data_IF_765196311637
#
_entry.id   IF_765196311637
#
_cell.length_a   1.000
_cell.length_b   1.000
_cell.length_c   1.000
_cell.angle_alpha   90.00
_cell.angle_beta   90.00
_cell.angle_gamma   90.00
#
_symmetry.space_group_name_H-M   'P 1'
#
loop_
_entity.id
_entity.type
_entity.pdbx_description
1 polymer ?
#
# COMPACT_ATOMS: atom_id res chain seq x y z
N UNK A 1 21.30 -33.00 -0.49
CA UNK A 1 19.80 -33.67 -1.09
C UNK A 1 18.92 -34.31 0.00
N UNK A 2 18.64 -34.50 0.82
CA UNK A 2 17.60 -34.76 1.93
C UNK A 2 16.69 -33.55 2.21
N UNK A 3 17.25 -32.32 2.04
CA UNK A 3 16.33 -31.15 2.07
C UNK A 3 15.13 -31.22 0.95
N UNK A 4 15.75 -31.25 -0.39
CA UNK A 4 14.86 -31.52 -1.78
C UNK A 4 13.95 -32.87 -1.69
N UNK A 5 14.20 -34.01 -0.97
CA UNK A 5 13.63 -35.13 -0.85
C UNK A 5 12.11 -34.68 0.11
N UNK A 6 12.77 -34.40 1.47
CA UNK A 6 11.73 -33.59 2.13
C UNK A 6 11.09 -32.81 2.03
N UNK A 7 11.02 -31.57 0.80
CA UNK A 7 10.40 -31.04 0.67
C UNK A 7 9.39 -31.20 -0.93
N UNK A 8 9.90 -32.25 -1.41
CA UNK A 8 8.96 -33.00 -2.55
C UNK A 8 8.26 -33.97 -2.08
N UNK A 9 8.39 -34.66 -1.08
CA UNK A 9 7.79 -35.29 0.03
C UNK A 9 6.76 -35.11 0.58
N UNK A 10 7.26 -33.82 0.94
CA UNK A 10 6.12 -33.19 1.80
C UNK A 10 5.16 -32.65 0.58
N UNK A 11 5.54 -32.16 -0.55
CA UNK A 11 4.87 -31.18 -1.88
C UNK A 11 3.63 -32.73 -1.77
N UNK A 12 3.99 -33.81 -2.30
CA UNK A 12 3.19 -34.74 -2.89
C UNK A 12 2.26 -35.59 -1.53
N UNK A 13 2.71 -35.18 -0.63
CA UNK A 13 1.64 -36.20 0.35
C UNK A 13 0.46 -34.78 0.88
N UNK A 14 0.81 -33.35 0.76
CA UNK A 14 -0.28 -32.58 0.69
C UNK A 14 -0.97 -32.67 -0.51
N UNK A 15 -2.32 -32.48 -0.22
CA UNK A 15 -3.43 -32.08 -0.96
C UNK A 15 -3.43 -30.75 -1.92
N UNK A 16 -3.67 -31.03 -2.94
CA UNK A 16 -3.28 -29.54 -3.86
C UNK A 16 -4.64 -28.62 -3.67
N UNK A 17 -5.66 -29.23 -3.12
CA UNK A 17 -6.56 -28.48 -3.30
C UNK A 17 -7.46 -28.33 -1.77
N UNK A 18 -7.40 -27.76 -1.07
CA UNK A 18 -8.53 -28.02 0.29
C UNK A 18 -10.09 -28.33 -0.40
N UNK A 19 -10.40 -29.46 0.59
CA UNK A 19 -11.71 -30.00 0.17
C UNK A 19 -12.72 -28.51 1.05
N UNK A 20 -12.48 -27.71 1.55
CA UNK A 20 -13.28 -26.50 1.91
C UNK A 20 -12.73 -25.49 1.06
N UNK A 21 -14.17 -24.92 0.14
CA UNK A 21 -13.84 -23.87 -0.23
C UNK A 21 -13.41 -22.27 0.26
N UNK A 22 -11.88 -21.83 0.34
CA UNK A 22 -11.47 -20.78 0.22
C UNK A 22 -12.34 -19.70 0.46
N UNK A 23 -12.42 -18.96 1.57
CA UNK A 23 -13.06 -17.25 1.69
C UNK A 23 -12.41 -16.44 1.33
N UNK A 24 -12.65 -15.20 1.18
CA UNK A 24 -11.72 -14.04 1.30
C UNK A 24 -10.80 -13.98 1.90
N UNK A 25 -11.17 -14.03 3.02
CA UNK A 25 -10.02 -13.83 4.01
C UNK A 25 -8.74 -14.58 3.60
N UNK A 26 -9.49 -16.16 3.73
CA UNK A 26 -8.25 -17.37 3.39
C UNK A 26 -7.15 -16.50 2.40
N UNK A 27 -7.78 -16.25 1.44
CA UNK A 27 -7.22 -16.12 -0.28
C UNK A 27 -6.63 -14.61 -0.40
N UNK A 28 -6.94 -13.47 1.32
CA UNK A 28 -5.94 -12.27 1.33
C UNK A 28 -4.94 -13.24 2.13
N UNK A 29 -4.91 -13.62 2.92
CA UNK A 29 -3.81 -14.64 3.95
C UNK A 29 -2.80 -14.79 3.52
N UNK A 30 -3.29 -15.87 2.09
CA UNK A 30 -2.20 -16.49 1.50
C UNK A 30 -1.35 -15.69 0.32
N UNK A 31 -1.88 -14.89 -0.15
CA UNK A 31 -1.48 -13.64 -1.21
C UNK A 31 -0.42 -13.16 0.02
N UNK A 32 -1.09 -12.35 1.11
CA UNK A 32 -0.42 -11.29 1.99
C UNK A 32 0.75 -12.73 2.47
N UNK A 33 0.49 -13.07 2.44
CA UNK A 33 2.09 -14.48 2.86
C UNK A 33 3.23 -14.20 2.05
N UNK A 34 2.73 -14.26 0.65
CA UNK A 34 4.05 -14.31 -0.29
C UNK A 34 4.72 -12.78 -0.40
N UNK A 35 3.72 -12.00 -0.67
CA UNK A 35 4.41 -10.64 -0.49
C UNK A 35 5.15 -10.20 0.64
N UNK A 36 4.62 -10.54 2.09
CA UNK A 36 5.18 -9.81 3.49
C UNK A 36 6.37 -11.26 3.85
N UNK A 37 6.58 -12.11 3.33
CA UNK A 37 7.56 -13.05 3.18
C UNK A 37 8.62 -13.70 2.10
N UNK A 38 8.06 -14.01 1.21
CA UNK A 38 9.14 -14.17 -0.07
C UNK A 38 9.65 -12.94 -1.01
N UNK A 39 8.55 -12.42 -1.23
CA UNK A 39 8.97 -11.25 -1.84
C UNK A 39 9.42 -9.80 -0.95
N UNK A 40 9.29 -9.87 -0.16
CA UNK A 40 9.34 -8.55 0.67
C UNK A 40 11.17 -9.01 1.34
N UNK A 41 11.54 -10.07 1.46
CA UNK A 41 13.19 -10.65 1.47
C UNK A 41 14.04 -10.56 0.19
N UNK A 42 13.41 -10.89 -0.87
CA UNK A 42 14.27 -10.89 -2.20
C UNK A 42 14.43 -9.25 -2.81
N UNK A 43 13.24 -8.38 -2.43
CA UNK A 43 13.51 -7.27 -3.02
C UNK A 43 14.62 -6.95 -2.99
N UNK A 44 15.68 -6.60 -1.91
CA UNK A 44 16.68 -5.81 -1.66
C UNK A 44 17.89 -6.18 -2.66
N UNK A 45 17.76 -7.85 -2.78
CA UNK A 45 18.50 -8.62 -3.28
C UNK A 45 18.46 -7.94 -4.94
N UNK A 46 17.37 -7.71 -5.45
CA UNK A 46 16.90 -7.60 -6.42
C UNK A 46 17.48 -5.85 -7.19
N UNK A 47 17.22 -5.30 -6.18
CA UNK A 47 18.13 -3.58 -6.19
C UNK A 47 19.40 -4.28 -6.20
N UNK A 48 19.74 -4.67 -5.45
CA UNK A 48 21.57 -5.03 -5.13
C UNK A 48 22.15 -5.69 -6.72
N UNK A 49 22.16 -6.66 -7.00
CA UNK A 49 21.77 -7.08 -8.15
C UNK A 49 22.14 -6.34 -9.57
N UNK A 50 20.83 -5.22 -9.86
CA UNK A 50 20.79 -4.66 -11.05
C UNK A 50 22.02 -3.18 -10.26
N UNK A 51 22.11 -2.85 -9.05
CA UNK A 51 23.39 -1.89 -8.57
C UNK A 51 24.34 -2.39 -9.32
N UNK A 52 24.77 -3.33 -8.86
CA UNK A 52 26.35 -4.20 -8.93
C UNK A 52 26.40 -4.52 -11.10
N UNK A 53 25.49 -5.04 -11.75
CA UNK A 53 25.12 -4.80 -13.08
C UNK A 53 25.44 -3.50 -13.63
N UNK A 54 24.59 -2.58 -13.55
CA UNK A 54 24.90 -0.75 -13.50
C UNK A 54 25.99 -0.73 -13.46
N UNK A 55 26.63 -0.85 -12.61
CA UNK A 55 27.86 -0.64 -12.11
C UNK A 55 29.39 -1.49 -13.23
N UNK A 56 29.09 -2.61 -13.47
CA UNK A 56 29.80 -3.44 -13.92
C UNK A 56 29.47 -3.04 -15.67
N UNK A 57 28.50 -2.61 -15.93
CA UNK A 57 28.56 -2.92 -17.53
C UNK A 57 29.04 -1.25 -17.83
N UNK A 58 28.68 0.25 -16.86
CA UNK A 58 28.55 1.63 -17.20
C UNK A 58 29.67 1.65 -16.14
N UNK A 59 29.96 1.40 -15.57
CA UNK A 59 31.24 2.14 -14.43
C UNK A 59 30.41 2.77 -13.40
N UNK A 60 29.49 3.26 -13.31
CA UNK A 60 28.70 4.14 -12.46
C UNK A 60 27.82 3.64 -11.40
N UNK A 61 28.21 4.07 -10.08
CA UNK A 61 27.33 3.65 -8.86
C UNK A 61 26.01 4.70 -8.72
N UNK A 62 24.83 4.23 -9.36
CA UNK A 62 23.72 5.00 -8.96
C UNK A 62 23.28 4.22 -8.02
N UNK A 63 22.52 4.83 -7.34
CA UNK A 63 21.24 5.69 -6.09
C UNK A 63 20.05 4.74 -7.20
N UNK A 64 19.75 3.77 -6.77
CA UNK A 64 18.16 3.20 -7.84
C UNK A 64 16.80 3.96 -7.19
N UNK A 65 16.12 4.60 -7.93
CA UNK A 65 14.71 4.53 -7.76
C UNK A 65 14.16 3.46 -7.08
N UNK A 66 12.76 3.91 -6.88
CA UNK A 66 11.49 3.16 -6.89
C UNK A 66 11.55 2.46 -8.26
N UNK A 67 11.63 1.24 -8.14
CA UNK A 67 11.32 0.01 -9.36
C UNK A 67 10.48 -0.83 -9.28
N UNK A 68 10.26 -1.10 -7.99
CA UNK A 68 9.46 -2.10 -7.88
C UNK A 68 7.97 -1.56 -6.88
N UNK A 69 6.72 -2.31 -7.17
CA UNK A 69 5.45 -2.06 -6.76
C UNK A 69 4.63 -3.40 -6.82
N UNK A 70 3.66 -3.45 -5.69
CA UNK A 70 3.42 -4.66 -5.75
C UNK A 70 1.63 -4.33 -5.54
N UNK A 71 0.67 -4.74 -6.24
CA UNK A 71 -0.95 -4.89 -6.52
C UNK A 71 -0.98 -6.34 -6.48
N UNK A 72 -2.57 -6.49 -6.21
CA UNK A 72 -3.01 -7.49 -5.59
C UNK A 72 -5.02 -6.57 -6.37
N UNK A 73 -5.50 -7.90 -6.20
CA UNK A 73 -7.36 -7.52 -6.28
C UNK A 73 -8.10 -8.85 -5.61
N UNK A 74 -7.37 -9.23 -4.74
CA UNK A 74 -7.84 -10.08 -3.63
C UNK A 74 -8.45 -8.80 -2.12
N UNK A 75 -10.01 -9.16 -1.94
CA UNK A 75 -10.46 -8.61 -1.54
C UNK A 75 -10.92 -7.29 -1.76
N UNK A 76 -10.40 -6.67 -3.29
CA UNK A 76 -11.23 -6.15 -4.03
C UNK A 76 -11.91 -6.14 -5.60
N UNK A 77 -12.14 -7.28 -5.39
CA UNK A 77 -13.20 -7.86 -6.92
C UNK A 77 -14.01 -8.31 -6.23
N UNK A 78 -14.78 -7.54 -6.71
CA UNK A 78 -16.46 -7.58 -6.23
C UNK A 78 -17.42 -8.47 -7.97
N UNK A 79 -16.10 -8.18 -8.88
CA UNK A 79 -17.18 -9.16 -10.39
C UNK A 79 -17.15 -10.75 -9.89
N UNK A 80 -19.00 -11.12 -10.27
CA UNK A 80 -19.05 -12.05 -9.60
C UNK A 80 -19.27 -12.31 -8.37
N UNK A 81 -18.06 -11.36 -7.12
CA UNK A 81 -18.65 -11.99 -5.84
C UNK A 81 -19.05 -11.03 -4.70
N UNK A 82 -20.15 -11.68 -4.57
CA UNK A 82 -21.40 -11.29 -3.88
C UNK A 82 -20.97 -11.21 -2.17
N UNK A 83 -19.64 -11.83 -1.74
CA UNK A 83 -18.69 -11.37 -0.68
C UNK A 83 -17.44 -10.22 -0.15
N UNK A 84 -17.80 -9.88 -1.47
CA UNK A 84 -16.85 -8.49 -1.61
C UNK A 84 -17.58 -6.91 -1.58
N UNK A 85 -17.17 -6.30 -1.09
CA UNK A 85 -17.81 -5.03 -1.16
C UNK A 85 -17.03 -3.78 -0.14
N UNK A 86 -17.63 -2.79 0.36
CA UNK A 86 -16.71 -1.51 1.09
C UNK A 86 -16.22 -2.28 2.45
N UNK A 87 -16.81 -3.48 3.36
CA UNK A 87 -16.29 -4.06 4.12
C UNK A 87 -15.25 -4.80 4.08
N UNK A 88 -14.94 -5.48 2.88
CA UNK A 88 -14.00 -6.58 2.58
C UNK A 88 -12.46 -5.72 2.37
N UNK A 89 -12.94 -4.14 1.38
CA UNK A 89 -11.97 -3.84 1.04
C UNK A 89 -11.22 -2.79 2.04
N UNK A 90 -11.89 -2.20 2.77
CA UNK A 90 -11.61 -1.79 4.42
C UNK A 90 -10.76 -2.73 5.02
N UNK A 91 -11.42 -3.71 5.35
CA UNK A 91 -10.54 -4.63 5.89
C UNK A 91 -9.23 -5.09 5.61
N UNK A 92 -9.61 -5.23 4.06
CA UNK A 92 -8.17 -6.01 3.04
C UNK A 92 -6.99 -4.68 3.65
N UNK A 93 -7.24 -3.78 2.86
CA UNK A 93 -6.60 -2.80 3.60
C UNK A 93 -5.83 -2.16 4.41
N UNK A 94 -6.09 -2.42 5.70
CA UNK A 94 -6.06 -2.28 7.22
C UNK A 94 -5.35 -3.53 7.42
N UNK A 95 -5.58 -4.97 7.14
CA UNK A 95 -4.53 -6.03 7.61
C UNK A 95 -3.39 -6.23 6.26
N UNK A 96 -3.35 -5.60 5.06
CA UNK A 96 -2.06 -5.10 4.36
C UNK A 96 -1.11 -4.17 5.32
N UNK A 97 -1.78 -3.30 5.74
CA UNK A 97 -1.20 -1.90 6.64
C UNK A 97 -0.21 -2.95 8.00
N UNK A 98 -1.74 -3.31 8.58
CA UNK A 98 -0.49 -4.02 9.54
C UNK A 98 0.52 -4.89 9.75
N UNK A 99 0.37 -6.05 8.59
CA UNK A 99 1.45 -6.35 8.19
C UNK A 99 2.72 -5.96 7.81
N UNK A 100 2.98 -5.15 7.05
CA UNK A 100 4.10 -4.60 6.35
C UNK A 100 4.67 -3.53 7.86
N UNK A 101 3.91 -3.24 8.62
CA UNK A 101 4.42 -2.27 9.39
C UNK A 101 5.21 -3.04 10.37
N UNK A 102 4.11 -4.22 10.83
CA UNK A 102 4.87 -4.87 11.92
C UNK A 102 6.30 -5.84 11.35
N UNK A 103 6.56 -6.01 9.78
CA UNK A 103 7.72 -6.05 9.36
C UNK A 103 8.69 -4.98 9.57
N UNK A 104 8.34 -3.81 9.21
CA UNK A 104 9.31 -2.93 9.25
C UNK A 104 9.26 -2.14 10.89
N UNK A 105 8.70 -2.85 11.98
CA UNK A 105 9.34 -3.04 13.68
C UNK A 105 9.80 -3.57 13.86
N UNK A 106 9.77 -4.97 13.28
CA UNK A 106 10.74 -6.08 13.53
C UNK A 106 12.21 -5.68 12.62
N UNK A 107 12.12 -4.97 11.56
CA UNK A 107 13.87 -4.72 10.85
C UNK A 107 14.55 -3.82 11.75
N UNK A 108 13.61 -2.75 11.60
CA UNK A 108 13.80 -1.51 13.00
C UNK A 108 14.23 -2.14 14.66
N UNK A 109 13.87 -2.98 14.86
CA UNK A 109 14.37 -3.43 16.53
C UNK A 109 15.44 -4.06 15.84
N UNK A 110 16.12 -4.79 14.60
CA UNK A 110 17.19 -5.50 14.18
C UNK A 110 18.31 -4.55 14.48
N UNK A 111 17.80 -3.79 13.66
CA UNK A 111 18.84 -2.47 13.27
C UNK A 111 19.33 -1.43 14.18
N UNK A 112 18.48 -1.48 15.54
CA UNK A 112 18.46 -1.21 16.59
C UNK A 112 19.36 -1.96 17.02
N UNK A 113 19.32 -3.21 17.18
CA UNK A 113 20.55 -3.76 18.05
C UNK A 113 21.99 -4.16 17.12
N UNK A 114 21.90 -4.08 15.84
CA UNK A 114 22.91 -3.81 15.10
C UNK A 114 23.56 -2.37 14.83
N UNK A 115 23.27 -1.45 14.92
CA UNK A 115 23.68 -0.09 15.18
C UNK A 115 24.00 0.73 16.64
N UNK A 116 25.48 0.09 16.99
CA UNK A 116 25.86 0.16 18.34
C UNK A 116 26.90 1.36 18.49
N UNK A 117 27.10 2.00 17.24
CA UNK A 117 27.96 2.98 17.31
C UNK A 117 28.08 3.92 18.33
N UNK A 118 29.25 4.36 19.21
CA UNK A 118 29.12 5.45 20.03
C UNK A 118 29.67 6.58 19.43
N UNK A 119 28.89 7.85 20.05
CA UNK A 119 29.59 9.10 19.82
C UNK A 119 31.05 9.40 20.34
N UNK A 120 31.54 9.00 21.60
CA UNK A 120 32.70 8.82 21.82
C UNK A 120 34.08 7.67 20.40
N UNK A 121 33.12 7.40 19.79
CA UNK A 121 34.28 6.34 19.19
C UNK A 121 34.32 7.47 17.48
N UNK A 122 32.65 7.64 17.34
CA UNK A 122 32.22 7.93 15.76
C UNK A 122 31.37 9.20 16.14
N UNK A 123 31.35 9.82 15.30
CA UNK A 123 30.64 11.56 15.06
C UNK A 123 29.67 10.92 13.99
N UNK A 124 28.67 11.37 14.76
CA UNK A 124 27.05 11.53 13.42
C UNK A 124 26.87 12.64 12.87
N UNK A 125 25.93 12.81 11.78
CA UNK A 125 25.81 13.42 11.33
C UNK A 125 24.90 14.96 12.15
N UNK A 126 24.64 16.12 12.49
CA UNK A 126 24.15 17.18 13.30
C UNK A 126 22.81 17.14 12.86
N UNK A 127 22.52 16.62 11.28
CA UNK A 127 20.52 16.53 11.58
C UNK A 127 20.08 15.26 12.00
N UNK A 128 21.12 14.01 12.56
CA UNK A 128 20.73 13.14 12.81
C UNK A 128 20.33 13.74 14.46
N UNK A 129 21.29 14.27 14.98
CA UNK A 129 21.25 14.54 16.52
C UNK A 129 20.04 15.63 16.49
N UNK A 130 19.91 16.65 15.77
CA UNK A 130 18.72 17.39 15.46
C UNK A 130 17.29 16.76 15.58
N UNK A 131 17.34 15.24 14.54
CA UNK A 131 16.00 14.53 14.66
C UNK A 131 15.68 13.49 16.18
N UNK A 132 16.53 13.24 16.66
CA UNK A 132 16.60 12.83 17.61
C UNK A 132 16.66 13.74 19.00
N UNK A 133 16.58 14.58 19.08
CA UNK A 133 16.09 15.53 20.37
C UNK A 133 14.92 16.39 19.87
N UNK A 134 14.26 16.18 18.35
CA UNK A 134 12.81 17.02 18.53
C UNK A 134 12.11 15.13 18.71
N UNK A 135 12.38 14.57 18.44
CA UNK A 135 11.51 12.55 18.99
C UNK A 135 11.80 12.59 20.50
N UNK A 136 12.80 13.05 21.27
CA UNK A 136 12.64 12.65 22.60
C UNK A 136 11.77 13.80 23.12
N UNK A 137 12.07 15.34 22.75
CA UNK A 137 10.47 16.09 22.68
C UNK A 137 9.20 15.80 22.65
N UNK A 138 8.88 15.00 21.37
CA UNK A 138 7.29 14.75 21.06
C UNK A 138 7.20 13.71 21.82
N UNK A 139 8.23 12.47 22.18
CA UNK A 139 7.59 11.10 22.33
C UNK A 139 8.43 10.99 23.99
N UNK A 140 8.16 11.90 24.88
CA UNK A 140 8.86 11.40 25.78
C UNK A 140 9.07 10.02 26.63
N UNK A 141 7.80 9.35 26.54
CA UNK A 141 7.72 8.40 26.95
C UNK A 141 8.41 7.22 26.63
N UNK A 142 8.66 7.11 25.20
CA UNK A 142 9.19 6.50 24.38
C UNK A 142 10.90 6.65 24.20
N UNK A 143 10.87 7.75 24.42
CA UNK A 143 12.46 8.31 24.84
C UNK A 143 12.50 7.92 26.45
N UNK A 144 12.05 7.82 27.52
CA UNK A 144 12.29 7.38 28.73
C UNK A 144 12.44 5.58 28.48
N UNK A 145 12.13 5.07 27.68
CA UNK A 145 12.58 3.80 27.73
C UNK A 145 13.78 3.25 27.12
N UNK A 146 14.59 4.18 26.61
CA UNK A 146 16.18 4.06 26.10
C UNK A 146 17.08 3.86 27.14
N UNK A 147 17.30 2.57 27.65
CA UNK A 147 18.07 2.33 28.77
C UNK A 147 19.20 3.25 28.68
N UNK A 148 20.27 4.05 29.92
CA UNK A 148 20.90 4.84 30.18
C UNK A 148 22.26 4.63 29.38
N UNK A 149 22.70 2.56 29.21
CA UNK A 149 24.11 2.66 28.95
C UNK A 149 24.14 2.41 26.90
N UNK A 150 22.43 2.99 26.67
CA UNK A 150 22.51 3.28 25.00
C UNK A 150 22.81 4.83 24.73
N UNK A 151 22.43 5.91 25.84
CA UNK A 151 22.35 7.28 25.92
C UNK A 151 23.21 8.03 24.77
N UNK A 152 24.51 7.09 24.66
CA UNK A 152 25.53 7.05 24.01
C UNK A 152 25.90 6.59 22.44
N UNK A 153 24.63 6.31 21.93
CA UNK A 153 24.86 5.39 20.78
C UNK A 153 23.73 6.42 19.77
N UNK A 154 23.97 7.32 19.32
CA UNK A 154 22.83 7.79 18.68
C UNK A 154 21.26 6.93 17.61
N UNK A 155 22.22 6.42 16.81
CA UNK A 155 21.36 5.79 15.63
C UNK A 155 21.07 4.48 16.68
N UNK A 156 21.20 3.79 17.41
CA UNK A 156 20.34 2.92 18.12
C UNK A 156 19.04 3.62 18.98
N UNK A 157 19.19 5.34 19.33
CA UNK A 157 18.25 6.09 20.15
C UNK A 157 17.16 6.09 18.86
N UNK A 158 17.85 6.85 18.04
CA UNK A 158 16.83 7.41 16.99
C UNK A 158 16.18 6.39 16.34
N UNK A 159 16.42 4.60 15.91
CA UNK A 159 15.64 3.35 15.60
C UNK A 159 14.48 3.17 16.67
N UNK A 160 15.19 3.27 18.18
CA UNK A 160 13.89 2.88 18.78
C UNK A 160 12.92 3.89 19.06
N UNK A 161 13.29 4.98 18.82
CA UNK A 161 12.34 6.22 18.92
C UNK A 161 11.23 5.94 17.33
N UNK A 162 12.04 5.69 15.99
CA UNK A 162 11.24 5.15 14.63
C UNK A 162 10.59 4.03 15.52
N UNK A 163 10.85 2.89 16.06
CA UNK A 163 9.92 1.64 16.09
C UNK A 163 9.11 2.36 17.48
N UNK A 164 9.00 2.68 18.35
CA UNK A 164 7.93 3.59 18.90
C UNK A 164 6.90 4.52 17.95
N UNK A 165 6.95 5.20 17.25
CA UNK A 165 6.19 5.73 15.97
C UNK A 165 6.16 4.90 14.89
N UNK A 166 6.14 3.93 14.10
CA UNK A 166 5.51 3.20 13.77
C UNK A 166 4.82 2.19 14.71
N UNK A 167 4.85 2.01 15.86
CA UNK A 167 3.48 1.40 17.00
C UNK A 167 2.61 2.49 16.84
N UNK A 168 2.62 3.92 17.04
CA UNK A 168 1.64 5.39 16.55
C UNK A 168 1.02 4.98 15.60
N UNK A 169 1.70 4.88 14.22
CA UNK A 169 1.33 4.71 12.89
C UNK A 169 0.39 3.77 12.76
N UNK A 170 0.66 2.74 13.64
CA UNK A 170 -0.35 0.92 13.71
C UNK A 170 -1.43 1.48 14.15
N UNK A 171 -1.23 2.14 15.19
CA UNK A 171 -2.61 2.93 16.28
C UNK A 171 -3.71 3.76 15.48
N UNK A 172 -3.10 4.39 14.32
CA UNK A 172 -3.65 5.82 14.03
C UNK A 172 -3.63 6.90 14.91
N UNK A 173 -2.78 6.80 15.73
CA UNK A 173 -2.01 8.15 16.71
C UNK A 173 -1.37 9.38 15.71
N UNK A 174 -1.41 10.45 17.07
CA UNK A 174 -1.11 11.73 16.32
C UNK A 174 -0.12 12.02 15.74
N UNK A 175 1.19 10.84 16.59
CA UNK A 175 2.29 11.41 16.29
C UNK A 175 3.33 10.11 15.47
N UNK A 176 2.48 9.35 14.98
CA UNK A 176 2.91 8.50 14.27
C UNK A 176 3.52 9.07 12.60
N UNK A 177 3.51 7.94 11.93
CA UNK A 177 3.77 8.16 10.36
C UNK A 177 2.43 9.01 9.53
N UNK A 178 2.41 9.98 8.96
CA UNK A 178 1.45 10.45 8.05
C UNK A 178 1.52 9.78 7.18
N UNK A 179 3.02 9.00 6.32
CA UNK A 179 3.77 8.88 5.29
C UNK A 179 4.49 7.70 5.32
N UNK A 180 4.66 6.74 3.68
CA UNK A 180 5.93 6.46 4.10
C UNK A 180 7.14 6.98 4.25
N UNK A 181 6.94 8.09 3.43
CA UNK A 181 7.94 9.18 2.73
C UNK A 181 8.90 9.54 4.10
N UNK A 182 7.84 9.51 5.22
CA UNK A 182 8.46 9.99 6.68
C UNK A 182 9.33 9.39 7.03
N UNK A 183 9.12 8.01 6.93
CA UNK A 183 9.59 6.72 7.57
C UNK A 183 11.28 7.00 6.61
N UNK A 184 10.87 7.01 5.23
CA UNK A 184 12.21 6.96 4.02
C UNK A 184 12.84 8.16 4.95
N UNK A 185 12.35 9.41 4.65
CA UNK A 185 13.36 10.46 5.41
C UNK A 185 14.30 9.99 6.78
N UNK A 186 13.71 9.42 7.43
CA UNK A 186 13.97 9.36 8.80
C UNK A 186 15.47 7.81 8.87
N UNK A 187 15.13 6.61 7.77
CA UNK A 187 16.32 5.75 7.23
C UNK A 187 17.08 6.61 6.57
N UNK A 188 16.86 7.18 5.33
CA UNK A 188 17.77 7.85 4.52
C UNK A 188 18.64 8.73 5.55
N UNK A 189 18.08 9.66 6.52
CA UNK A 189 19.19 10.48 7.47
C UNK A 189 20.25 9.44 8.49
N UNK A 190 20.17 8.73 8.78
CA UNK A 190 20.38 7.16 9.19
C UNK A 190 21.68 6.53 8.23
N UNK A 191 21.19 6.43 7.10
CA UNK A 191 22.33 5.95 5.75
C UNK A 191 23.01 6.79 5.45
N UNK A 192 22.78 8.10 5.71
CA UNK A 192 23.94 9.26 5.20
C UNK A 192 25.07 9.62 5.72
N UNK A 193 24.34 9.20 7.49
CA UNK A 193 25.03 10.01 8.84
C UNK A 193 26.23 8.85 8.51
N UNK A 194 25.95 7.42 8.07
CA UNK A 194 26.78 6.25 8.48
C UNK A 194 27.75 6.35 7.12
N UNK A 195 27.32 6.89 5.85
CA UNK A 195 27.88 6.94 4.99
C UNK A 195 29.42 7.92 4.66
N UNK A 196 28.92 8.90 5.41
CA UNK A 196 29.54 9.78 6.01
C UNK A 196 30.36 10.34 7.02
N UNK A 197 30.72 9.05 8.10
CA UNK A 197 30.92 8.55 9.34
C UNK A 197 31.61 7.38 9.27
N UNK A 198 32.32 6.94 8.35
CA UNK A 198 32.87 5.30 8.21
C UNK A 198 31.93 4.02 8.45
N UNK A 199 30.70 4.58 8.45
CA UNK A 199 29.67 3.35 8.58
C UNK A 199 29.24 2.32 7.19
N UNK A 200 30.33 2.92 5.97
CA UNK A 200 30.03 1.57 4.92
C UNK A 200 29.95 0.35 5.53
N UNK A 201 30.93 0.50 6.29
CA UNK A 201 30.92 -1.83 6.82
C UNK A 201 30.42 -1.90 7.98
N UNK A 202 30.04 -0.81 8.78
CA UNK A 202 28.63 -0.74 9.79
C UNK A 202 27.61 -0.56 10.34
N UNK A 203 26.81 -0.97 9.05
CA UNK A 203 25.39 -1.33 8.98
C UNK A 203 24.76 -0.57 7.76
N UNK A 204 25.42 0.49 7.22
CA UNK A 204 24.56 0.98 6.38
C UNK A 204 24.08 0.14 4.99
N UNK A 205 24.89 -0.65 4.27
CA UNK A 205 24.19 -1.83 4.02
C UNK A 205 22.54 -2.41 4.66
N UNK A 206 22.59 -2.60 5.81
CA UNK A 206 21.08 -2.86 6.60
C UNK A 206 20.30 -2.20 6.53
N UNK A 207 20.66 -0.65 6.48
CA UNK A 207 19.69 0.32 6.43
C UNK A 207 19.00 0.52 4.91
N UNK A 208 20.16 0.56 4.32
CA UNK A 208 19.72 0.76 2.57
C UNK A 208 19.01 -0.72 1.91
N UNK A 209 18.49 -1.95 2.46
CA UNK A 209 18.17 -2.76 2.38
C UNK A 209 16.46 -2.56 2.87
N UNK A 210 16.37 -1.85 4.19
CA UNK A 210 15.22 -1.44 4.27
C UNK A 210 14.72 -0.41 4.06
N UNK A 211 15.46 0.55 3.40
CA UNK A 211 15.01 1.45 2.75
C UNK A 211 14.56 1.12 1.06
N UNK A 212 14.89 -0.04 0.60
CA UNK A 212 14.37 -0.27 -0.02
C UNK A 212 13.00 -1.10 -0.43
N UNK A 213 12.87 -1.77 0.78
CA UNK A 213 11.92 -2.75 1.07
C UNK A 213 10.54 -1.16 1.37
N UNK A 214 10.81 -0.50 2.20
CA UNK A 214 9.77 1.26 2.43
C UNK A 214 9.51 1.62 1.04
N UNK A 215 10.31 1.25 0.33
CA UNK A 215 10.30 2.28 -1.03
C UNK A 215 9.56 1.36 -2.25
N UNK A 216 9.44 -0.33 -2.07
CA UNK A 216 8.53 -0.87 -2.64
C UNK A 216 7.00 -1.13 -2.06
N UNK A 217 6.94 -1.45 -0.31
CA UNK A 217 5.97 -2.05 -0.07
C UNK A 217 4.94 -0.53 0.73
N UNK A 218 5.97 0.19 0.91
CA UNK A 218 5.06 1.75 1.59
C UNK A 218 4.68 1.05 2.56
N UNK A 219 3.04 1.91 3.01
CA UNK A 219 2.21 1.54 4.09
C UNK A 219 1.28 0.53 3.71
N UNK A 220 0.92 0.20 2.42
CA UNK A 220 0.05 -0.31 1.65
C UNK A 220 0.70 -2.12 1.46
N UNK A 221 1.56 -1.95 1.61
CA UNK A 221 2.26 -3.67 1.48
C UNK A 221 1.84 -3.95 -0.21
N UNK A 222 0.64 -4.06 -0.88
CA UNK A 222 0.25 -4.09 -2.03
C UNK A 222 -0.95 -3.02 -2.19
N UNK A 223 -0.91 -2.20 -3.61
CA UNK A 223 -2.13 -1.70 -3.59
C UNK A 223 -3.44 -2.47 -4.06
N UNK A 224 -4.32 -2.40 -3.57
CA UNK A 224 -5.69 -2.49 -4.28
C UNK A 224 -6.37 -2.51 -4.80
N UNK A 225 -6.04 -3.76 -6.46
CA UNK A 225 -7.48 -3.01 -7.20
C UNK A 225 -8.89 -3.20 -7.02
N UNK A 226 -10.03 -2.37 -7.26
CA UNK A 226 -11.40 -2.94 -7.29
C UNK A 226 -11.76 -3.01 -8.41
N UNK A 227 -11.90 -4.08 -8.70
CA UNK A 227 -13.13 -4.04 -9.97
C UNK A 227 -14.54 -4.81 -9.68
N UNK A 228 -15.16 -4.23 -10.54
CA UNK A 228 -16.70 -4.26 -10.69
C UNK A 228 -17.12 -4.69 -12.66
N UNK A 229 -18.59 -5.17 -12.53
CA UNK A 229 -18.81 -5.43 -13.95
C UNK A 229 -19.94 -4.43 -14.18
N UNK A 230 -19.28 -3.59 -14.89
CA UNK A 230 -19.94 -2.43 -15.98
C UNK A 230 -22.32 -2.17 -15.74
N UNK A 231 -22.15 -4.00 -15.64
CA UNK A 231 -23.74 -3.84 -15.12
C UNK A 231 -24.13 -3.26 -13.94
N UNK A 232 -23.40 -3.84 -13.04
CA UNK A 232 -23.60 -3.36 -11.89
C UNK A 232 -23.43 -1.75 -11.48
N UNK A 233 -22.45 -1.03 -12.34
CA UNK A 233 -22.80 0.53 -12.56
C UNK A 233 -24.08 1.07 -13.54
N UNK A 234 -24.32 0.21 -14.18
CA UNK A 234 -25.83 0.39 -15.34
C UNK A 234 -27.02 0.56 -14.15
N UNK A 235 -27.08 -0.53 -13.21
CA UNK A 235 -28.30 -0.97 -12.76
C UNK A 235 -28.44 0.24 -11.40
N UNK A 236 -26.94 0.73 -10.92
CA UNK A 236 -27.29 1.89 -9.79
C UNK A 236 -27.43 3.17 -10.82
N UNK A 237 -27.34 3.38 -11.61
CA UNK A 237 -27.44 4.16 -12.80
C UNK A 237 -29.03 4.71 -13.15
N UNK A 238 -29.56 3.35 -13.50
CA UNK A 238 -30.72 3.11 -13.57
C UNK A 238 -32.11 3.55 -12.42
N UNK A 239 -31.05 3.32 -11.29
CA UNK A 239 -31.82 4.12 -10.00
C UNK A 239 -31.86 5.06 -9.66
N UNK A 240 -30.39 5.91 -9.72
CA UNK A 240 -30.20 7.32 -9.46
C UNK A 240 -30.52 8.43 -10.22
N UNK A 241 -31.00 7.58 -12.12
CA UNK A 241 -31.50 8.67 -12.95
C UNK A 241 -33.07 8.51 -13.27
N UNK A 242 -33.70 7.76 -12.03
CA UNK A 242 -35.03 7.11 -12.28
C UNK A 242 -35.52 6.41 -13.86
N UNK A 243 -34.39 5.91 -14.40
CA UNK A 243 -34.38 5.38 -15.88
C UNK A 243 -34.03 4.08 -16.09
N UNK A 244 -35.42 3.05 -16.13
CA UNK A 244 -35.37 1.63 -16.34
C UNK A 244 -35.07 0.71 -17.83
N UNK A 245 -34.81 2.12 -18.82
CA UNK A 245 -34.65 1.80 -19.92
C UNK A 245 -33.00 1.92 -20.21
N UNK A 246 -32.28 2.65 -18.71
CA UNK A 246 -30.84 2.92 -18.94
C UNK A 246 -29.79 2.05 -19.25
N UNK A 247 -29.64 0.50 -19.61
CA UNK A 247 -28.81 -0.55 -19.91
C UNK A 247 -29.42 -0.67 -21.43
N UNK A 248 -30.49 -0.48 -22.18
CA UNK A 248 -30.39 -0.66 -23.27
C UNK A 248 -30.18 0.80 -24.16
N UNK A 249 -29.46 2.06 -23.52
CA UNK A 249 -29.45 2.74 -24.30
C UNK A 249 -28.42 2.53 -25.06
N UNK A 250 -27.69 2.98 -26.54
CA UNK A 250 -26.28 3.18 -27.12
C UNK A 250 -25.43 4.28 -26.15
N UNK A 251 -24.11 3.83 -26.07
CA UNK A 251 -22.99 4.66 -25.51
C UNK A 251 -22.87 5.59 -25.70
N UNK A 252 -22.85 6.58 -26.95
CA UNK A 252 -23.19 7.77 -27.02
C UNK A 252 -24.21 8.87 -26.17
N UNK A 253 -26.00 7.87 -26.28
CA UNK A 253 -26.93 8.53 -25.31
C UNK A 253 -26.31 8.62 -23.78
N UNK A 254 -26.03 7.68 -23.54
CA UNK A 254 -25.49 7.35 -22.06
C UNK A 254 -24.17 8.36 -21.65
N UNK A 255 -23.20 8.36 -22.59
CA UNK A 255 -22.15 9.11 -22.35
C UNK A 255 -22.82 10.51 -22.13
N UNK A 256 -23.40 11.30 -23.22
CA UNK A 256 -24.06 12.66 -23.27
C UNK A 256 -24.91 12.82 -21.93
N UNK A 257 -25.92 12.11 -21.15
CA UNK A 257 -26.54 11.84 -20.15
C UNK A 257 -25.78 11.84 -18.88
N UNK A 258 -24.62 11.20 -18.71
CA UNK A 258 -23.66 11.13 -17.38
C UNK A 258 -22.32 12.30 -17.60
N UNK A 259 -21.99 13.03 -18.94
CA UNK A 259 -21.13 14.00 -18.88
C UNK A 259 -21.31 15.30 -17.64
N UNK A 260 -22.80 15.89 -16.81
CA UNK A 260 -23.14 16.66 -16.26
C UNK A 260 -22.84 15.95 -14.80
N UNK A 261 -22.72 15.09 -14.68
CA UNK A 261 -22.79 14.10 -13.65
C UNK A 261 -21.08 14.07 -13.08
N UNK A 262 -20.34 13.91 -14.47
CA UNK A 262 -18.81 13.03 -14.71
C UNK A 262 -17.87 14.35 -14.06
N UNK A 263 -18.71 15.76 -14.75
CA UNK A 263 -17.71 16.94 -14.45
C UNK A 263 -18.31 17.48 -13.17
N UNK A 264 -19.25 16.99 -12.74
CA UNK A 264 -20.15 17.97 -11.47
C UNK A 264 -20.90 18.76 -11.52
N UNK A 265 -21.06 19.03 -12.99
CA UNK A 265 -22.14 20.13 -12.90
C UNK A 265 -23.74 19.69 -12.52
N UNK A 266 -23.83 18.32 -12.07
CA UNK A 266 -25.12 18.16 -11.62
C UNK A 266 -24.88 17.23 -10.77
N UNK A 267 -25.80 16.90 -9.87
CA UNK A 267 -25.65 16.04 -8.71
C UNK A 267 -26.77 14.87 -8.69
N UNK A 268 -26.19 13.35 -8.33
CA UNK A 268 -27.95 12.68 -8.31
C UNK A 268 -28.63 13.27 -7.19
N UNK A 269 -29.65 12.73 -7.16
CA UNK A 269 -30.41 12.98 -5.63
C UNK A 269 -30.03 11.85 -5.03
N UNK A 270 -30.11 11.39 -3.52
CA UNK A 270 -30.27 10.67 -2.46
C UNK A 270 -30.91 9.17 -2.99
N UNK A 271 -30.55 7.99 -2.75
CA UNK A 271 -31.34 6.69 -2.75
C UNK A 271 -31.22 5.98 -1.99
N UNK A 272 -32.46 5.21 -1.69
CA UNK A 272 -32.34 3.88 -0.69
C UNK A 272 -32.32 2.72 -1.57
N UNK A 273 -31.95 2.87 -2.93
CA UNK A 273 -31.55 1.89 -3.36
C UNK A 273 -30.28 1.03 -3.71
N UNK A 274 -30.30 -0.45 -3.32
CA UNK A 274 -29.46 -1.37 -3.14
C UNK A 274 -28.14 -0.93 -3.54
N UNK A 275 -28.44 -1.22 -4.97
CA UNK A 275 -27.43 -0.59 -5.89
C UNK A 275 -26.28 0.41 -5.81
N UNK A 276 -27.44 1.59 -6.00
CA UNK A 276 -26.92 2.63 -5.87
C UNK A 276 -25.62 2.60 -4.73
N UNK A 277 -26.92 2.81 -3.02
CA UNK A 277 -26.13 3.08 -1.60
C UNK A 277 -24.61 1.88 -1.68
N UNK A 278 -24.68 0.71 -2.53
CA UNK A 278 -23.33 -0.15 -2.17
C UNK A 278 -22.57 0.45 -2.95
N UNK A 279 -22.43 0.77 -4.13
CA UNK A 279 -21.53 1.31 -4.97
C UNK A 279 -20.94 2.89 -4.40
N UNK A 280 -21.92 3.64 -3.48
CA UNK A 280 -21.54 4.51 -2.80
C UNK A 280 -20.68 4.50 -1.41
N UNK A 281 -21.05 3.08 -0.80
CA UNK A 281 -19.97 3.14 0.56
C UNK A 281 -18.91 2.34 -0.46
N UNK A 282 -18.69 1.56 -1.88
CA UNK A 282 -17.44 1.48 -1.93
C UNK A 282 -16.53 2.81 -2.09
N UNK A 283 -17.12 3.57 -3.06
CA UNK A 283 -16.40 5.12 -3.21
C UNK A 283 -15.74 5.60 -2.26
N UNK A 284 -17.21 5.81 -0.92
CA UNK A 284 -16.91 6.25 0.17
C UNK A 284 -15.72 5.54 1.20
N UNK A 285 -15.50 4.33 0.92
CA UNK A 285 -14.27 2.91 1.82
C UNK A 285 -13.06 4.17 0.85
N UNK A 286 -13.06 3.90 -0.95
CA UNK A 286 -11.99 4.13 -0.98
C UNK A 286 -11.27 6.13 -1.08
N UNK A 287 -12.31 6.53 -0.69
CA UNK A 287 -11.78 7.97 -0.32
C UNK A 287 -10.99 7.63 0.93
N UNK A 288 -11.82 7.10 2.30
CA UNK A 288 -11.72 7.11 3.42
C UNK A 288 -10.14 6.39 3.49
N UNK A 289 -10.26 5.39 3.22
CA UNK A 289 -9.35 4.28 2.95
C UNK A 289 -7.63 5.80 2.30
N UNK A 290 -7.63 6.09 1.59
CA UNK A 290 -6.95 6.85 0.95
C UNK A 290 -6.24 7.98 2.12
N UNK A 291 -7.54 8.30 2.66
CA UNK A 291 -6.97 9.52 3.61
C UNK A 291 -6.17 9.27 5.09
N UNK A 292 -6.74 7.65 5.23
CA UNK A 292 -5.69 6.99 6.23
C UNK A 292 -4.82 6.27 6.39
N UNK A 293 -5.16 5.58 4.75
CA UNK A 293 -3.87 4.26 4.67
C UNK A 293 -2.60 5.08 3.88
N UNK A 294 -2.86 5.98 3.41
CA UNK A 294 -1.87 7.01 2.04
C UNK A 294 -2.77 6.76 0.58
N UNK A 295 -2.68 7.54 -0.49
CA UNK A 295 -2.89 7.43 -1.70
C UNK A 295 -2.72 6.56 -2.56
N UNK A 296 -1.22 5.39 -2.32
CA UNK A 296 -0.91 4.56 -2.94
C UNK A 296 -1.40 3.32 -2.12
N UNK A 297 -2.30 3.40 -1.20
CA UNK A 297 -3.03 2.26 -0.86
C UNK A 297 -4.06 1.64 -1.75
N UNK A 298 -4.80 2.65 -2.38
CA UNK A 298 -6.20 1.96 -3.54
C UNK A 298 -5.29 2.03 -4.84
N UNK A 299 -5.43 0.79 -5.86
CA UNK A 299 -4.99 0.77 -7.19
C UNK A 299 -5.50 1.22 -8.38
N UNK A 300 -6.03 0.52 -8.82
CA UNK A 300 -6.91 0.93 -10.18
C UNK A 300 -8.52 0.45 -9.71
N UNK A 301 -9.33 1.39 -10.19
CA UNK A 301 -10.51 0.98 -10.62
C UNK A 301 -10.81 0.23 -11.72
N UNK A 302 -11.11 -1.34 -11.88
CA UNK A 302 -11.27 -2.03 -12.73
C UNK A 302 -12.56 -1.99 -13.65
N UNK A 303 -12.85 -1.59 -14.49
CA UNK A 303 -13.86 -2.22 -15.25
C UNK A 303 -14.13 -3.63 -16.04
N UNK A 304 -14.73 -4.39 -15.41
CA UNK A 304 -15.21 -5.28 -16.22
C UNK A 304 -16.32 -5.45 -17.34
N UNK A 305 -15.88 -5.97 -18.19
CA UNK A 305 -16.85 -6.30 -19.65
C UNK A 305 -17.35 -4.27 -20.25
N UNK A 306 -16.60 -3.79 -19.93
CA UNK A 306 -16.41 -2.24 -20.48
C UNK A 306 -16.62 -2.45 -21.41
N UNK A 307 -17.82 -0.99 -22.54
CA UNK A 307 -18.57 -1.32 -24.06
C UNK A 307 -18.03 0.03 -24.62
N UNK A 308 -17.75 0.80 -23.45
CA UNK A 308 -17.96 2.25 -24.18
C UNK A 308 -17.09 3.40 -23.94
N UNK A 309 -16.67 4.60 -23.86
CA UNK A 309 -16.70 5.94 -22.82
C UNK A 309 -17.28 5.99 -21.64
N UNK A 310 -18.66 5.30 -22.11
CA UNK A 310 -19.77 5.60 -20.99
C UNK A 310 -19.73 5.10 -20.07
N UNK A 311 -19.22 3.78 -19.93
CA UNK A 311 -18.64 2.95 -18.33
C UNK A 311 -17.78 3.83 -17.66
N UNK A 312 -16.76 4.53 -18.33
CA UNK A 312 -16.07 5.24 -17.71
C UNK A 312 -16.42 6.16 -16.90
N UNK A 313 -17.45 7.48 -17.88
CA UNK A 313 -18.18 8.67 -17.33
C UNK A 313 -19.21 7.84 -16.31
N UNK A 314 -19.42 6.79 -16.08
CA UNK A 314 -20.87 6.03 -15.14
C UNK A 314 -20.02 6.03 -14.14
N UNK A 315 -18.18 5.29 -13.95
CA UNK A 315 -17.38 5.44 -12.31
C UNK A 315 -17.06 7.13 -11.98
N UNK A 316 -16.96 7.57 -13.17
CA UNK A 316 -16.73 9.49 -12.75
C UNK A 316 -17.51 9.81 -12.41
N UNK A 317 -19.14 9.65 -12.27
CA UNK A 317 -20.13 9.69 -11.84
C UNK A 317 -20.34 10.02 -10.53
N UNK A 318 -20.43 8.37 -10.39
CA UNK A 318 -20.46 7.57 -9.20
C UNK A 318 -19.23 7.92 -7.63
N UNK A 319 -17.93 7.67 -8.50
CA UNK A 319 -16.91 8.27 -7.54
C UNK A 319 -17.28 9.80 -6.74
N UNK A 320 -17.92 10.89 -7.97
CA UNK A 320 -18.14 11.72 -7.44
C UNK A 320 -19.66 11.74 -6.34
N UNK A 321 -20.58 10.71 -6.40
CA UNK A 321 -21.89 10.29 -5.71
C UNK A 321 -20.85 9.90 -4.39
N UNK A 322 -20.45 9.10 -4.40
CA UNK A 322 -19.43 8.28 -3.09
C UNK A 322 -18.43 9.67 -2.69
N UNK A 323 -18.78 10.83 -3.24
CA UNK A 323 -17.38 11.80 -2.14
C UNK A 323 -15.96 11.35 -3.00
N UNK A 324 -15.64 10.51 -3.50
CA UNK A 324 -14.56 10.34 -3.90
C UNK A 324 -13.57 11.87 -4.52
N UNK A 325 -14.73 11.98 -5.76
CA UNK A 325 -14.28 13.30 -6.65
C UNK A 325 -14.77 13.92 -6.10
N UNK A 326 -13.61 14.56 -5.75
CA UNK A 326 -13.92 16.69 -5.55
C UNK A 326 -13.25 17.63 -6.21
N UNK A 327 -14.93 18.38 -6.85
CA UNK A 327 -13.57 19.77 -7.77
C UNK A 327 -12.79 19.00 -9.07
N UNK A 328 -12.02 18.94 -9.48
CA UNK A 328 -11.53 19.00 -10.88
C UNK A 328 -10.17 17.54 -10.56
N UNK A 329 -10.08 16.95 -9.63
CA UNK A 329 -8.86 16.16 -9.35
C UNK A 329 -9.60 15.25 -8.90
N UNK A 330 -9.12 14.29 -9.85
CA UNK A 330 -9.56 12.81 -10.35
C UNK A 330 -8.67 11.65 -9.46
N UNK A 331 -8.79 11.22 -7.95
CA UNK A 331 -8.24 10.61 -7.78
C UNK A 331 -8.15 8.97 -7.66
N UNK A 332 -8.67 9.24 -9.12
CA UNK A 332 -8.78 7.29 -9.39
C UNK A 332 -8.38 6.88 -10.72
N UNK A 333 -7.21 5.88 -10.51
CA UNK A 333 -7.34 5.13 -11.88
C UNK A 333 -7.96 4.65 -12.43
N UNK A 334 -8.61 4.62 -13.83
CA UNK A 334 -9.66 3.77 -14.11
C UNK A 334 -8.92 2.85 -15.15
N UNK A 335 -9.32 1.31 -15.72
CA UNK A 335 -8.64 0.90 -15.89
C UNK A 335 -10.04 -0.29 -16.88
N UNK A 336 -10.41 -0.08 -18.23
CA UNK A 336 -11.78 -0.26 -18.80
C UNK A 336 -11.05 -1.51 -19.39
N UNK A 337 -11.89 -2.90 -19.13
CA UNK A 337 -11.26 -4.56 -19.90
C UNK A 337 -12.47 -4.45 -21.19
N UNK A 338 -12.24 -4.54 -21.66
CA UNK A 338 -12.64 -4.68 -23.47
C UNK A 338 -12.28 -6.59 -23.32
N UNK A 339 -13.32 -7.57 -23.08
CA UNK A 339 -13.36 -8.72 -23.01
C UNK A 339 -14.58 -9.65 -24.25
N UNK A 340 -14.92 -8.64 -24.86
CA UNK A 340 -15.67 -9.09 -25.58
C UNK A 340 -15.12 -9.19 -27.27
N UNK A 341 -15.29 -9.90 -27.90
CA UNK A 341 -14.32 -9.69 -29.25
C UNK A 341 -16.21 -9.12 -30.24
N UNK A 342 -17.22 -8.39 -29.77
CA UNK A 342 -18.45 -7.88 -30.04
C UNK A 342 -18.04 -6.27 -30.85
#
# INVERSE_FOLDING_TARGET
DDRIYMALSAGWQTAEASPIRPTVQDEHHHVGFYLANPLYRVVPALYESLAEALQSVYGVAVRLPKLLGFATWVGGDMDGNPNVGADTIAASLTSQRMQVIEHYQADVAALARLLSQTESRVAVAPELQRRLADYRERMPQAAASIRPRHADMPYRCLLTLIGARLALTQDQQTDGYASSQDLLDDLQLIADSLLQHHGVHAGAYSVERLLCRVRSFGFHLARLDVRQDSRVHDDALAALLGDADWASRDGAERAERLRPYASGEARFPDSDDDSATSLQAVFTTLRDSRQSHGVDATGLYIISMARSAADVLAVLALARYGGLIKGDSVPLNIAPLFETVD
#
